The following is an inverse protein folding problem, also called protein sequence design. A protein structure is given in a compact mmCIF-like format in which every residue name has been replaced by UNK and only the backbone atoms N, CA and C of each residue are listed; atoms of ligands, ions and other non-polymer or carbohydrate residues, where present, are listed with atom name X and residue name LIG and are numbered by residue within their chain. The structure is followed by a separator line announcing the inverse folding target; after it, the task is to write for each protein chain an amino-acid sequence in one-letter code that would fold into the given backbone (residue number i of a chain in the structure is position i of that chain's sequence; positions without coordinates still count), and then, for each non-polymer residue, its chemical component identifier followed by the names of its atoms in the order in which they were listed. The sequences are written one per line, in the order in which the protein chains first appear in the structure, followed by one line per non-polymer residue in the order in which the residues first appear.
data_IF_828816717746
#
_entry.id   IF_828816717746
#
_cell.length_a   1.000
_cell.length_b   1.000
_cell.length_c   1.000
_cell.angle_alpha   90.00
_cell.angle_beta   90.00
_cell.angle_gamma   90.00
#
_symmetry.space_group_name_H-M   'P 1'
#
loop_
_entity.id
_entity.type
_entity.pdbx_description
1 polymer ?
#
# COMPACT_ATOMS: atom_id res chain seq x y z
N UNK A 1 -18.86 -47.99 -15.14
CA UNK A 1 -18.59 -47.13 -13.83
C UNK A 1 -17.12 -46.81 -13.62
N UNK A 2 -17.10 -45.68 -14.53
CA UNK A 2 -15.92 -44.86 -14.83
C UNK A 2 -16.44 -43.19 -15.04
N UNK A 3 -17.15 -43.59 -16.08
CA UNK A 3 -17.95 -41.98 -16.69
C UNK A 3 -18.24 -40.84 -15.26
N UNK A 4 -18.80 -41.59 -14.23
CA UNK A 4 -19.66 -40.56 -12.84
C UNK A 4 -18.34 -40.02 -12.23
N UNK A 5 -17.08 -40.78 -12.42
CA UNK A 5 -15.85 -40.08 -11.70
C UNK A 5 -15.40 -39.01 -12.15
N UNK A 6 -15.39 -38.81 -13.83
CA UNK A 6 -15.37 -38.14 -14.45
C UNK A 6 -16.27 -36.83 -14.10
N UNK A 7 -17.87 -36.75 -14.71
CA UNK A 7 -18.54 -36.13 -13.98
C UNK A 7 -18.51 -35.09 -12.85
N UNK A 8 -18.20 -36.42 -11.94
CA UNK A 8 -17.69 -35.69 -10.21
C UNK A 8 -16.46 -34.60 -10.03
N UNK A 9 -15.13 -35.10 -10.74
CA UNK A 9 -14.03 -34.82 -10.97
C UNK A 9 -14.55 -32.83 -11.53
N UNK A 10 -15.33 -33.14 -12.70
CA UNK A 10 -14.96 -31.87 -13.29
C UNK A 10 -15.93 -31.13 -12.58
N UNK A 11 -17.27 -31.26 -11.78
CA UNK A 11 -18.08 -30.37 -10.92
C UNK A 11 -17.49 -30.26 -9.42
N UNK A 12 -16.41 -30.92 -8.93
CA UNK A 12 -15.54 -30.65 -7.96
C UNK A 12 -14.78 -29.60 -8.41
N UNK A 13 -13.94 -29.44 -9.49
CA UNK A 13 -13.20 -28.35 -10.37
C UNK A 13 -13.43 -27.23 -10.79
N UNK A 14 -14.83 -27.12 -11.04
CA UNK A 14 -15.35 -25.92 -11.18
C UNK A 14 -16.25 -25.74 -10.07
N UNK A 15 -16.74 -26.15 -9.05
CA UNK A 15 -17.01 -26.12 -7.66
C UNK A 15 -15.73 -25.22 -6.86
N UNK A 16 -14.73 -26.03 -6.63
CA UNK A 16 -14.17 -25.72 -6.19
C UNK A 16 -12.84 -24.48 -6.91
N UNK A 17 -13.52 -23.12 -6.62
CA UNK A 17 -12.62 -21.95 -7.91
C UNK A 17 -11.03 -22.11 -6.96
N UNK A 18 -10.46 -21.70 -8.04
CA UNK A 18 -8.69 -21.10 -7.93
C UNK A 18 -8.60 -20.33 -6.31
N UNK A 19 -8.53 -21.14 -5.34
CA UNK A 19 -8.07 -20.21 -4.01
C UNK A 19 -7.45 -19.87 -4.10
N UNK A 20 -6.03 -19.72 -4.67
CA UNK A 20 -4.81 -19.24 -4.73
C UNK A 20 -4.86 -17.48 -4.71
N UNK A 21 -6.28 -17.50 -6.11
CA UNK A 21 -6.09 -16.20 -6.83
C UNK A 21 -6.53 -15.45 -5.24
N UNK A 22 -7.38 -15.91 -4.43
CA UNK A 22 -8.26 -15.12 -3.59
C UNK A 22 -7.30 -14.71 -2.26
N UNK A 23 -6.18 -15.31 -2.01
CA UNK A 23 -5.46 -15.40 -0.66
C UNK A 23 -4.66 -14.02 -1.20
N UNK A 24 -4.49 -13.89 -2.16
CA UNK A 24 -3.31 -12.35 -3.08
C UNK A 24 -4.29 -11.24 -3.03
N UNK A 25 -5.74 -11.24 -3.34
CA UNK A 25 -7.02 -10.01 -3.60
C UNK A 25 -7.01 -10.32 -1.87
N UNK A 26 -7.35 -10.68 -1.58
CA UNK A 26 -7.11 -10.46 0.24
C UNK A 26 -6.14 -9.53 0.64
N UNK A 27 -5.12 -9.79 0.77
CA UNK A 27 -3.88 -9.41 1.06
C UNK A 27 -3.60 -8.14 0.56
N UNK A 28 -3.78 -7.70 -0.86
CA UNK A 28 -3.82 -6.60 -1.44
C UNK A 28 -5.05 -5.74 -0.62
N UNK A 29 -6.17 -6.08 -0.86
CA UNK A 29 -6.81 -5.17 -0.03
C UNK A 29 -7.03 -4.56 1.14
N UNK A 30 -6.03 -5.55 2.18
CA UNK A 30 -5.69 -5.24 3.29
C UNK A 30 -4.55 -4.28 3.38
N UNK A 31 -4.05 -4.38 2.57
CA UNK A 31 -2.83 -3.57 2.05
C UNK A 31 -3.51 -1.73 1.79
N UNK A 32 -4.15 -1.96 0.77
CA UNK A 32 -4.73 -0.48 0.29
C UNK A 32 -5.90 0.28 1.37
N UNK A 33 -6.44 -0.77 2.66
CA UNK A 33 -6.68 -0.55 3.75
C UNK A 33 -5.99 0.08 4.58
N UNK A 34 -4.75 -0.16 4.93
CA UNK A 34 -3.99 0.46 5.73
C UNK A 34 -3.47 1.87 5.13
N UNK A 35 -3.47 1.49 3.88
CA UNK A 35 -3.00 3.02 3.84
C UNK A 35 -4.35 4.09 3.23
N UNK A 36 -5.23 3.69 3.43
CA UNK A 36 -6.40 4.40 3.30
C UNK A 36 -6.57 5.05 5.08
N UNK A 37 -6.22 4.08 5.95
CA UNK A 37 -6.24 4.61 7.33
C UNK A 37 -5.29 5.65 7.88
N UNK A 38 -3.78 5.82 6.95
CA UNK A 38 -2.96 6.69 7.40
C UNK A 38 -3.34 8.29 6.80
N UNK A 39 -4.68 7.96 6.21
CA UNK A 39 -4.96 9.21 5.24
C UNK A 39 -4.35 9.18 3.49
N UNK A 40 -3.12 7.74 3.36
CA UNK A 40 -2.62 7.73 2.04
C UNK A 40 -3.61 7.44 0.83
N UNK A 41 -2.71 7.81 -0.24
CA UNK A 41 -3.44 7.72 -1.86
C UNK A 41 -2.72 6.42 -2.11
N UNK A 42 -2.65 5.10 -2.86
CA UNK A 42 -2.11 4.39 -3.57
C UNK A 42 -1.86 4.97 -4.92
N UNK A 43 -0.47 5.37 -5.85
CA UNK A 43 -0.18 5.90 -6.78
C UNK A 43 1.00 5.35 -7.03
N UNK A 44 1.22 4.94 -8.73
CA UNK A 44 2.28 5.01 -9.69
C UNK A 44 3.57 5.72 -8.83
N UNK A 45 3.78 6.90 -8.52
CA UNK A 45 4.53 7.33 -8.10
C UNK A 45 3.97 8.84 -6.49
N UNK A 46 4.69 8.59 -5.67
CA UNK A 46 4.46 10.28 -4.97
C UNK A 46 5.00 11.13 -5.43
N UNK A 47 4.51 12.27 -4.78
CA UNK A 47 5.18 13.95 -5.19
C UNK A 47 6.03 14.12 -4.87
N UNK A 48 6.87 15.15 -4.36
CA UNK A 48 8.16 16.19 -2.97
C UNK A 48 7.19 16.34 -2.21
N UNK A 49 5.91 16.27 -2.04
CA UNK A 49 5.60 16.77 -0.64
C UNK A 49 4.79 15.20 -0.18
N UNK A 50 5.14 14.36 -0.60
CA UNK A 50 4.34 12.99 0.19
C UNK A 50 5.47 12.35 0.17
N UNK A 51 5.60 11.08 1.29
CA UNK A 51 6.31 10.24 1.51
C UNK A 51 5.62 8.80 1.75
N UNK A 52 6.60 7.83 1.02
CA UNK A 52 5.86 6.04 0.59
C UNK A 52 6.16 5.89 2.52
N UNK A 53 4.81 5.36 2.65
CA UNK A 53 4.56 4.45 3.82
C UNK A 53 4.46 3.22 3.85
N UNK A 54 4.13 2.56 3.10
CA UNK A 54 4.01 1.27 2.53
C UNK A 54 4.15 1.09 0.80
N UNK A 55 3.32 -0.39 0.71
CA UNK A 55 3.18 0.08 -0.48
C UNK A 55 1.46 -1.06 -0.71
N UNK A 56 0.93 -0.72 -1.66
CA UNK A 56 -0.60 -1.40 -1.73
C UNK A 56 -0.86 -2.77 -2.91
N UNK A 57 0.42 -2.45 -3.13
CA UNK A 57 0.25 -4.19 -4.37
C UNK A 57 1.66 -3.74 -4.99
N UNK A 58 1.59 -3.70 -6.28
CA UNK A 58 3.16 -2.67 -6.43
C UNK A 58 2.97 -1.55 -6.64
N UNK A 59 1.97 -0.46 -6.04
CA UNK A 59 2.26 0.96 -6.09
C UNK A 59 2.41 1.47 -4.84
N UNK A 60 3.29 2.20 -4.30
CA UNK A 60 3.20 3.06 -3.19
C UNK A 60 2.04 3.79 -2.87
N UNK A 61 1.78 3.45 -1.30
CA UNK A 61 1.18 4.36 -0.71
C UNK A 61 1.55 6.01 -0.29
N UNK A 62 0.89 7.09 -1.04
CA UNK A 62 1.78 8.25 -0.34
C UNK A 62 1.19 8.76 0.47
N UNK A 63 1.77 9.23 1.11
CA UNK A 63 1.03 10.17 2.76
C UNK A 63 1.34 11.55 3.01
N UNK A 64 0.58 12.65 2.86
CA UNK A 64 0.97 13.99 2.47
C UNK A 64 1.84 14.10 3.84
N UNK A 65 3.21 15.05 3.42
CA UNK A 65 4.10 15.27 5.09
C UNK A 65 3.29 16.72 5.99
N UNK A 66 3.33 16.31 6.72
CA UNK A 66 2.69 17.44 7.55
C UNK A 66 3.70 18.60 7.36
N UNK A 67 3.33 20.18 6.94
CA UNK A 67 4.06 20.77 7.43
C UNK A 67 5.16 21.38 8.46
N UNK A 68 5.87 20.69 8.37
CA UNK A 68 6.76 22.01 9.92
C UNK A 68 7.42 23.03 9.38
N UNK A 69 6.47 23.89 10.19
CA UNK A 69 7.21 25.62 9.97
C UNK A 69 8.79 25.36 10.55
N UNK A 70 9.60 26.03 9.66
CA UNK A 70 10.92 26.16 9.96
C UNK A 70 11.01 26.98 11.11
N UNK A 71 11.96 26.30 11.90
CA UNK A 71 11.89 27.23 13.89
C UNK A 71 13.23 28.50 13.48
N UNK A 72 12.68 29.62 13.70
CA UNK A 72 14.14 30.74 13.30
C UNK A 72 15.21 30.03 13.95
N UNK A 73 16.32 29.90 13.89
CA UNK A 73 17.69 29.74 14.42
C UNK A 73 17.65 30.72 14.92
N UNK A 74 18.55 31.21 15.75
CA UNK A 74 18.67 32.02 16.66
C UNK A 74 19.84 32.53 16.22
N UNK A 75 20.21 33.81 15.28
CA UNK A 75 20.96 34.49 15.06
C UNK A 75 22.08 35.23 16.03
N UNK A 76 22.81 34.09 16.69
CA UNK A 76 24.06 34.92 17.63
C UNK A 76 24.77 35.37 16.76
N UNK A 77 24.52 36.72 16.71
CA UNK A 77 25.38 38.22 16.40
C UNK A 77 26.35 38.35 17.03
N UNK A 78 27.77 37.25 16.91
CA UNK A 78 28.91 37.53 17.60
C UNK A 78 29.33 38.66 16.66
N UNK A 79 29.14 39.58 17.21
CA UNK A 79 29.53 41.24 16.73
C UNK A 79 31.49 40.88 16.92
N UNK A 80 32.11 40.30 16.15
CA UNK A 80 33.75 40.86 16.34
C UNK A 80 33.39 41.99 15.52
N UNK A 81 34.16 42.71 16.56
CA UNK A 81 34.32 44.41 16.23
C UNK A 81 36.00 43.52 16.46
N UNK A 82 36.90 44.16 15.49
CA UNK A 82 38.42 44.12 14.99
C UNK A 82 38.53 45.59 15.86
#
# INVERSE_FOLDING_TARGET
MKILCIFLTFVFTVSCGPSVSQKKTKEDGEKKRECYLVRGACKTSCNTWEYIYNYCSTEPCCVIREYQKPVPKPLNSTRHIL
#
